data_IF_831732956320
#
_entry.id   IF_831732956320
#
_cell.length_a   1.000
_cell.length_b   1.000
_cell.length_c   1.000
_cell.angle_alpha   90.00
_cell.angle_beta   90.00
_cell.angle_gamma   90.00
#
_symmetry.space_group_name_H-M   'P 1'
#
loop_
_entity.id
_entity.type
_entity.pdbx_description
1 polymer ?
#
# COMPACT_ATOMS: atom_id res chain seq x y z
N UNK A 1 -31.04 11.55 -17.43
CA UNK A 1 -30.33 13.43 -17.51
C UNK A 1 -29.88 13.36 -16.15
N UNK A 2 -31.10 14.03 -14.94
CA UNK A 2 -30.55 14.02 -13.70
C UNK A 2 -29.50 14.12 -13.02
N UNK A 3 -28.84 13.05 -13.39
CA UNK A 3 -27.79 12.40 -12.94
C UNK A 3 -26.34 12.56 -13.94
N UNK A 4 -26.51 13.09 -14.83
CA UNK A 4 -24.93 13.81 -15.68
C UNK A 4 -24.48 14.70 -14.93
N UNK A 5 -25.32 16.20 -14.60
CA UNK A 5 -24.69 16.72 -14.02
C UNK A 5 -23.98 16.60 -13.12
N UNK A 6 -24.06 16.07 -11.81
CA UNK A 6 -23.59 15.85 -10.83
C UNK A 6 -22.60 14.91 -11.11
N UNK A 7 -22.57 13.85 -11.93
CA UNK A 7 -21.28 13.23 -12.28
C UNK A 7 -20.17 14.11 -12.90
N UNK A 8 -20.49 14.87 -13.95
CA UNK A 8 -19.68 15.91 -14.77
C UNK A 8 -19.06 16.89 -13.63
N UNK A 9 -19.69 17.24 -12.81
CA UNK A 9 -19.32 18.38 -11.76
C UNK A 9 -18.66 17.28 -11.13
N UNK A 10 -18.51 17.01 -10.51
CA UNK A 10 -17.84 15.59 -9.39
C UNK A 10 -16.48 14.83 -10.44
N UNK A 11 -16.94 15.10 -11.75
CA UNK A 11 -15.57 14.75 -12.87
C UNK A 11 -14.73 15.76 -12.70
N UNK A 12 -15.02 17.08 -12.84
CA UNK A 12 -14.65 18.29 -13.34
C UNK A 12 -13.45 19.03 -11.61
N UNK A 13 -14.43 18.30 -10.92
CA UNK A 13 -13.90 18.38 -8.93
C UNK A 13 -12.44 17.37 -8.93
N UNK A 14 -12.52 16.09 -9.84
CA UNK A 14 -11.51 14.83 -9.53
C UNK A 14 -10.49 15.49 -10.32
N UNK A 15 -10.35 16.07 -11.54
CA UNK A 15 -9.44 16.94 -12.49
C UNK A 15 -8.58 17.86 -11.59
N UNK A 16 -9.28 18.49 -10.77
CA UNK A 16 -8.70 19.54 -10.10
C UNK A 16 -7.97 19.10 -9.04
N UNK A 17 -8.17 17.61 -8.42
CA UNK A 17 -7.07 16.95 -7.73
C UNK A 17 -5.67 16.68 -7.94
N UNK A 18 -4.54 17.36 -7.90
CA UNK A 18 -3.13 16.89 -7.99
C UNK A 18 -2.90 15.69 -7.99
N UNK A 19 -3.20 15.10 -7.06
CA UNK A 19 -2.93 13.55 -6.59
C UNK A 19 -4.48 12.56 -6.95
N UNK A 20 -4.15 11.82 -8.25
CA UNK A 20 -5.17 10.91 -9.16
C UNK A 20 -5.19 9.64 -8.04
N UNK A 21 -6.11 9.23 -7.21
CA UNK A 21 -6.05 8.06 -6.30
C UNK A 21 -7.87 7.53 -6.43
N UNK A 22 -7.17 6.39 -7.41
CA UNK A 22 -8.74 5.57 -8.49
C UNK A 22 -9.54 5.43 -7.27
N UNK A 23 -9.70 5.25 -6.11
CA UNK A 23 -10.75 5.36 -4.77
C UNK A 23 -11.46 6.61 -4.89
N UNK A 24 -11.40 7.99 -5.14
CA UNK A 24 -11.72 9.00 -5.39
C UNK A 24 -12.96 8.61 -6.36
N UNK A 25 -12.92 7.48 -7.63
CA UNK A 25 -13.73 7.12 -8.31
C UNK A 25 -15.04 6.39 -8.20
N UNK A 26 -14.21 5.61 -6.93
CA UNK A 26 -16.05 5.01 -6.37
C UNK A 26 -16.86 5.24 -6.11
N UNK A 27 -17.24 6.75 -5.41
CA UNK A 27 -18.53 7.37 -5.89
C UNK A 27 -18.82 7.10 -6.84
N UNK A 28 -18.28 7.87 -7.89
CA UNK A 28 -18.70 7.54 -9.72
C UNK A 28 -19.25 6.18 -10.22
N UNK A 29 -18.85 5.13 -9.48
CA UNK A 29 -19.20 4.01 -9.91
C UNK A 29 -20.96 3.93 -9.84
N UNK A 30 -21.68 3.86 -8.95
CA UNK A 30 -22.88 3.13 -8.87
C UNK A 30 -23.51 4.18 -9.51
N UNK A 31 -23.26 6.02 -9.79
CA UNK A 31 -24.33 6.84 -10.79
C UNK A 31 -23.79 6.64 -12.33
N UNK A 32 -23.05 5.50 -12.53
CA UNK A 32 -22.48 5.35 -14.17
C UNK A 32 -23.30 4.03 -14.21
N UNK A 33 -23.33 3.11 -13.46
CA UNK A 33 -24.05 2.25 -13.44
C UNK A 33 -26.19 2.40 -13.78
N UNK A 34 -26.47 3.47 -13.34
CA UNK A 34 -28.05 3.88 -13.15
C UNK A 34 -27.76 4.30 -14.49
N UNK A 35 -26.90 5.37 -15.03
CA UNK A 35 -26.89 5.92 -15.86
C UNK A 35 -26.98 5.15 -17.50
N UNK A 36 -26.35 3.73 -17.05
CA UNK A 36 -26.15 2.87 -18.35
C UNK A 36 -26.94 1.55 -18.02
N UNK A 37 -28.37 1.76 -17.19
CA UNK A 37 -28.80 0.56 -16.95
C UNK A 37 -29.64 0.51 -18.07
N UNK A 38 -30.16 2.21 -18.65
CA UNK A 38 -31.41 1.68 -19.95
C UNK A 38 -31.04 1.15 -21.14
N UNK A 39 -29.72 1.59 -21.74
CA UNK A 39 -28.69 0.68 -22.23
C UNK A 39 -28.42 -0.21 -22.48
N UNK A 40 -28.27 -0.96 -21.08
CA UNK A 40 -27.75 -2.14 -20.99
C UNK A 40 -29.45 -3.14 -20.69
N UNK A 41 -30.76 -2.50 -20.54
CA UNK A 41 -32.23 -3.26 -20.78
C UNK A 41 -31.91 -3.42 -22.16
N UNK A 42 -31.90 -2.12 -23.09
CA UNK A 42 -31.98 -2.12 -24.69
C UNK A 42 -30.78 -3.19 -25.73
N UNK A 43 -29.83 -3.59 -24.92
CA UNK A 43 -29.02 -4.84 -25.29
C UNK A 43 -29.22 -5.68 -24.75
N UNK A 44 -29.90 -5.99 -23.95
CA UNK A 44 -30.55 -7.54 -23.59
C UNK A 44 -31.66 -7.80 -24.52
N UNK A 45 -32.57 -6.79 -24.33
CA UNK A 45 -33.71 -7.06 -24.89
C UNK A 45 -32.93 -7.44 -26.74
N UNK A 46 -32.06 -6.95 -27.12
CA UNK A 46 -31.82 -7.29 -28.48
C UNK A 46 -31.21 -8.50 -28.97
N UNK A 47 -30.22 -8.48 -28.29
CA UNK A 47 -29.33 -9.78 -28.46
C UNK A 47 -29.09 -10.70 -27.13
N UNK A 48 -29.49 -10.44 -26.03
CA UNK A 48 -29.65 -11.42 -24.78
C UNK A 48 -30.76 -11.88 -24.70
N UNK A 49 -31.98 -12.00 -25.16
CA UNK A 49 -32.80 -12.65 -25.00
C UNK A 49 -33.02 -14.41 -24.47
N UNK A 50 -31.84 -15.32 -25.70
CA UNK A 50 -31.85 -16.49 -25.60
C UNK A 50 -31.06 -16.97 -24.85
N UNK A 51 -31.44 -17.80 -23.63
CA UNK A 51 -31.34 -18.49 -22.41
C UNK A 51 -29.44 -19.08 -22.75
N UNK A 52 -28.89 -19.44 -23.91
CA UNK A 52 -27.82 -19.93 -24.38
C UNK A 52 -26.48 -18.66 -24.18
N UNK A 53 -27.23 -17.72 -24.75
CA UNK A 53 -26.49 -16.67 -25.05
C UNK A 53 -26.20 -15.38 -23.88
N UNK A 54 -27.40 -15.79 -22.69
CA UNK A 54 -27.31 -15.07 -21.64
C UNK A 54 -25.99 -15.76 -20.77
N UNK A 55 -26.61 -17.20 -20.73
CA UNK A 55 -25.52 -18.18 -20.22
C UNK A 55 -23.58 -17.62 -20.57
N UNK A 56 -23.66 -17.88 -21.85
CA UNK A 56 -22.47 -17.17 -22.12
C UNK A 56 -21.84 -16.00 -22.38
N UNK A 57 -22.58 -14.86 -22.06
CA UNK A 57 -22.10 -13.79 -21.45
C UNK A 57 -21.76 -13.58 -20.23
N UNK A 58 -22.88 -13.92 -19.00
CA UNK A 58 -22.52 -14.69 -17.59
C UNK A 58 -21.09 -15.14 -17.43
N UNK A 59 -20.84 -16.82 -17.98
CA UNK A 59 -19.49 -17.28 -18.21
C UNK A 59 -18.44 -16.07 -18.88
N UNK A 60 -18.38 -15.39 -19.68
CA UNK A 60 -17.89 -14.28 -19.94
C UNK A 60 -17.40 -13.60 -19.06
N UNK A 61 -18.38 -12.76 -18.40
CA UNK A 61 -18.43 -11.94 -17.36
C UNK A 61 -17.74 -12.73 -16.31
N UNK A 62 -17.96 -13.51 -15.43
CA UNK A 62 -17.21 -14.32 -14.68
C UNK A 62 -15.31 -14.39 -15.35
N UNK A 63 -15.26 -15.17 -15.79
CA UNK A 63 -13.89 -14.84 -16.53
C UNK A 63 -13.01 -13.90 -16.19
N UNK A 64 -13.47 -12.67 -17.22
CA UNK A 64 -13.24 -11.20 -16.48
C UNK A 64 -12.79 -11.00 -15.22
N UNK A 65 -14.14 -11.54 -14.55
CA UNK A 65 -13.91 -10.78 -12.99
C UNK A 65 -12.98 -11.36 -12.75
N UNK A 66 -12.71 -12.82 -13.11
CA UNK A 66 -11.73 -13.86 -12.24
C UNK A 66 -10.32 -13.47 -12.78
N UNK A 67 -10.45 -12.86 -13.80
CA UNK A 67 -9.08 -12.79 -14.30
C UNK A 67 -8.46 -11.69 -13.36
N UNK A 68 -9.19 -10.71 -13.08
CA UNK A 68 -8.94 -9.14 -12.81
C UNK A 68 -8.74 -9.30 -11.13
N UNK A 69 -9.41 -10.46 -10.52
CA UNK A 69 -9.11 -11.05 -9.31
C UNK A 69 -7.68 -11.33 -9.11
N UNK A 70 -7.69 -12.45 -9.76
CA UNK A 70 -6.60 -13.08 -10.26
C UNK A 70 -5.28 -12.07 -10.23
N UNK A 71 -4.85 -10.63 -10.76
CA UNK A 71 -4.20 -9.82 -11.38
C UNK A 71 -4.46 -8.88 -10.15
N UNK A 72 -5.60 -8.74 -9.68
CA UNK A 72 -4.99 -7.51 -8.68
C UNK A 72 -4.08 -8.34 -6.97
N UNK A 73 -5.01 -9.85 -6.93
CA UNK A 73 -4.60 -11.03 -5.83
C UNK A 73 -3.07 -11.06 -5.77
N UNK A 74 -2.43 -10.85 -7.05
CA UNK A 74 -0.99 -11.05 -7.31
C UNK A 74 -0.11 -10.23 -6.55
N UNK A 75 -0.50 -9.11 -6.43
CA UNK A 75 0.48 -8.18 -5.84
C UNK A 75 0.33 -8.03 -4.43
N UNK A 76 -0.72 -8.02 -3.91
CA UNK A 76 -1.35 -8.29 -2.26
C UNK A 76 -0.65 -9.68 -1.82
N UNK A 77 -0.34 -10.89 -2.30
CA UNK A 77 0.47 -11.90 -2.25
C UNK A 77 1.68 -11.81 -1.96
N UNK A 78 2.42 -11.43 -2.97
CA UNK A 78 3.84 -10.64 -2.99
C UNK A 78 4.46 -9.66 -1.83
N UNK A 79 2.88 -8.71 -1.54
CA UNK A 79 3.43 -8.10 -0.15
C UNK A 79 3.51 -9.09 0.96
N UNK A 80 2.33 -9.84 0.68
CA UNK A 80 2.51 -10.92 2.19
C UNK A 80 3.31 -11.65 2.61
N UNK A 81 3.82 -12.38 1.07
CA UNK A 81 5.34 -13.12 0.98
C UNK A 81 6.63 -12.37 1.97
N UNK A 82 6.47 -11.01 1.02
CA UNK A 82 7.62 -9.88 1.48
C UNK A 82 7.69 -9.36 3.20
N UNK A 83 6.51 -9.57 3.83
CA UNK A 83 6.34 -9.34 5.35
C UNK A 83 6.31 -10.89 5.97
N UNK A 84 6.49 -11.64 5.64
CA UNK A 84 6.44 -12.54 6.63
C UNK A 84 8.01 -13.22 6.56
N UNK A 85 8.36 -12.72 5.10
CA UNK A 85 10.30 -12.86 4.98
C UNK A 85 10.93 -12.51 5.93
N UNK A 86 10.35 -11.03 6.07
CA UNK A 86 10.90 -9.73 7.11
C UNK A 86 10.82 -10.29 8.24
N UNK A 87 9.95 -10.45 8.67
CA UNK A 87 8.92 -11.01 10.12
C UNK A 87 9.83 -12.38 10.48
N UNK A 88 10.19 -13.08 9.97
CA UNK A 88 10.97 -14.31 10.15
C UNK A 88 12.38 -13.75 10.48
N UNK A 89 13.29 -12.80 9.59
CA UNK A 89 14.30 -12.45 9.82
C UNK A 89 14.71 -11.96 11.20
N UNK A 90 13.44 -11.15 11.71
CA UNK A 90 13.48 -9.92 12.45
C UNK A 90 13.75 -11.17 13.64
N UNK A 91 12.75 -12.20 13.82
CA UNK A 91 12.90 -13.32 15.06
C UNK A 91 14.18 -13.47 15.57
N UNK A 92 15.23 -13.37 14.92
CA UNK A 92 16.55 -14.06 15.04
C UNK A 92 17.13 -12.38 16.04
N UNK A 93 16.31 -11.03 16.44
CA UNK A 93 16.53 -10.17 16.81
C UNK A 93 15.88 -9.52 17.87
N UNK A 94 15.04 -10.45 18.24
CA UNK A 94 13.77 -10.28 19.42
C UNK A 94 14.01 -9.51 20.76
N UNK A 95 13.21 -8.15 21.14
CA UNK A 95 13.64 -8.14 22.16
C UNK A 95 14.16 -7.05 22.01
N UNK A 96 14.91 -6.26 20.92
CA UNK A 96 15.68 -4.71 20.52
C UNK A 96 14.57 -3.81 19.99
N UNK A 97 15.03 -2.42 20.75
CA UNK A 97 13.66 -1.64 20.19
C UNK A 97 14.16 -1.49 18.55
N UNK A 98 12.69 -1.58 17.75
CA UNK A 98 13.10 -1.66 16.25
C UNK A 98 11.93 -0.22 15.64
N UNK A 99 12.79 0.78 14.74
CA UNK A 99 12.44 1.61 14.25
C UNK A 99 12.35 1.11 12.91
N UNK A 100 10.99 1.58 12.22
CA UNK A 100 10.02 1.24 11.23
C UNK A 100 9.46 1.71 10.70
N UNK A 101 9.22 2.39 9.49
CA UNK A 101 7.69 2.79 8.77
C UNK A 101 6.53 1.63 7.76
N UNK A 102 5.21 2.07 8.26
CA UNK A 102 4.22 1.16 7.07
C UNK A 102 4.33 -0.49 7.57
N UNK A 103 5.63 -1.20 7.70
CA UNK A 103 5.30 -2.79 7.99
C UNK A 103 5.23 -3.09 9.54
N UNK A 104 5.13 -2.40 10.43
CA UNK A 104 4.57 -2.27 11.71
C UNK A 104 4.04 -2.95 12.13
N UNK A 105 2.47 -2.80 11.77
CA UNK A 105 1.57 -3.82 11.87
C UNK A 105 1.37 -4.97 11.45
N UNK A 106 2.52 -5.62 10.31
CA UNK A 106 2.31 -6.90 9.74
C UNK A 106 3.07 -7.03 10.72
N UNK A 107 4.55 -7.03 11.14
CA UNK A 107 5.53 -7.72 12.04
C UNK A 107 4.63 -8.51 12.94
N UNK A 108 3.76 -7.22 13.76
CA UNK A 108 3.15 -7.82 14.89
C UNK A 108 2.65 -8.60 14.78
N UNK A 109 1.48 -8.54 13.66
CA UNK A 109 0.63 -9.85 12.95
C UNK A 109 1.12 -11.50 12.95
N UNK A 110 2.36 -11.32 12.11
CA UNK A 110 3.63 -12.05 12.71
C UNK A 110 4.43 -12.62 13.92
N UNK A 111 3.93 -12.19 15.02
CA UNK A 111 4.77 -12.52 16.26
C UNK A 111 6.04 -11.89 16.15
N UNK A 112 6.56 -10.95 15.98
CA UNK A 112 7.51 -10.55 16.18
C UNK A 112 7.24 -9.36 17.20
N UNK A 113 7.90 -9.66 18.50
CA UNK A 113 7.89 -8.94 20.00
C UNK A 113 8.91 -7.81 19.66
N UNK A 114 9.54 -7.29 19.46
CA UNK A 114 10.36 -6.06 19.81
C UNK A 114 9.41 -5.17 19.65
N UNK A 115 10.01 -4.06 20.72
CA UNK A 115 9.72 -2.89 20.64
C UNK A 115 9.24 -1.84 19.62
N UNK A 116 8.65 -1.63 18.74
CA UNK A 116 8.28 -0.98 17.88
C UNK A 116 7.90 0.63 17.73
N UNK A 117 8.79 1.26 17.25
CA UNK A 117 8.60 2.88 17.19
C UNK A 117 8.13 3.25 15.68
N UNK A 118 7.52 3.44 15.40
CA UNK A 118 7.20 3.92 14.23
C UNK A 118 7.29 5.44 13.74
N UNK A 119 8.53 5.41 12.59
CA UNK A 119 9.17 6.77 12.15
C UNK A 119 7.95 7.41 11.72
N UNK A 120 6.62 7.28 11.24
CA UNK A 120 6.00 8.35 10.61
C UNK A 120 5.12 8.63 12.05
N UNK A 121 4.99 8.74 13.44
CA UNK A 121 4.21 8.91 14.21
C UNK A 121 4.84 10.69 14.60
N UNK A 122 5.97 10.76 15.11
CA UNK A 122 6.47 11.52 15.77
C UNK A 122 7.79 11.62 14.96
N UNK A 123 8.85 13.12 15.32
CA UNK A 123 10.12 13.69 14.42
C UNK A 123 11.38 12.74 16.09
N UNK A 124 11.57 12.09 15.38
CA UNK A 124 12.54 11.41 16.38
C UNK A 124 14.07 12.39 17.27
N UNK A 125 13.86 12.93 18.22
CA UNK A 125 15.09 13.52 18.74
C UNK A 125 16.28 12.33 19.56
N UNK A 126 15.88 11.11 19.48
CA UNK A 126 17.08 10.11 20.00
C UNK A 126 16.55 9.00 19.61
N UNK A 127 18.00 7.86 19.09
CA UNK A 127 17.46 6.57 19.10
C UNK A 127 18.09 5.85 20.08
N UNK A 128 17.17 4.84 20.47
CA UNK A 128 17.80 3.68 21.70
C UNK A 128 19.23 3.25 21.39
N UNK A 129 19.66 3.07 22.59
CA UNK A 129 20.74 1.90 22.85
C UNK A 129 20.90 0.52 21.78
N UNK A 130 21.42 0.52 20.80
CA UNK A 130 21.55 -0.99 20.30
C UNK A 130 20.23 -1.30 19.76
N UNK A 131 19.40 -0.01 19.03
CA UNK A 131 18.51 -0.14 18.16
C UNK A 131 18.81 -0.65 16.80
N UNK A 132 17.54 -1.32 16.15
CA UNK A 132 17.76 -2.07 15.15
C UNK A 132 16.78 -0.72 14.07
N UNK A 133 17.11 -0.73 13.18
CA UNK A 133 16.36 0.41 11.99
C UNK A 133 16.03 -0.57 10.88
N UNK A 134 14.73 -0.70 10.66
CA UNK A 134 14.28 -1.33 9.36
C UNK A 134 13.96 -0.57 8.40
N UNK A 135 14.20 -0.01 7.19
CA UNK A 135 14.00 0.98 6.56
C UNK A 135 14.32 0.11 4.67
N UNK A 136 13.25 0.73 3.98
CA UNK A 136 13.26 0.90 2.94
C UNK A 136 13.30 2.43 2.20
N UNK A 137 14.46 2.91 1.74
CA UNK A 137 14.65 4.42 1.50
C UNK A 137 14.31 4.75 -0.15
N UNK A 138 14.67 3.76 -1.00
CA UNK A 138 14.13 3.60 -2.03
C UNK A 138 12.39 3.36 -2.41
N UNK A 139 11.62 2.85 -2.00
CA UNK A 139 10.69 2.86 -1.95
C UNK A 139 9.78 4.46 -1.17
N UNK A 140 10.53 4.71 -0.16
CA UNK A 140 9.86 5.95 0.73
C UNK A 140 10.65 7.32 0.03
N UNK A 141 11.27 7.74 -0.94
CA UNK A 141 12.24 8.73 -0.90
C UNK A 141 11.52 9.77 -1.34
N UNK A 142 10.88 9.38 -2.47
CA UNK A 142 9.69 9.98 -3.38
C UNK A 142 8.69 10.73 -2.69
N UNK A 143 7.82 9.78 -2.35
CA UNK A 143 6.40 10.24 -2.35
C UNK A 143 6.36 10.69 -0.45
N UNK A 144 7.70 9.93 0.12
CA UNK A 144 7.51 10.84 1.75
C UNK A 144 9.06 11.66 1.51
N UNK A 145 9.45 12.56 0.73
CA UNK A 145 10.22 13.55 1.24
C UNK A 145 10.56 14.11 1.88
N UNK A 146 9.61 15.03 2.39
CA UNK A 146 9.52 16.02 3.12
C UNK A 146 8.51 15.77 4.36
N UNK A 147 7.97 14.02 4.61
CA UNK A 147 7.61 13.59 5.72
C UNK A 147 8.21 12.71 6.92
N UNK A 148 7.91 12.68 8.03
CA UNK A 148 8.42 12.18 8.86
C UNK A 148 9.27 11.22 8.82
N UNK A 149 9.24 10.25 8.32
CA UNK A 149 10.20 8.74 8.02
C UNK A 149 11.27 8.98 7.21
N UNK A 150 11.07 9.82 6.16
CA UNK A 150 12.20 10.25 5.65
C UNK A 150 12.91 11.64 6.31
N UNK A 151 12.36 12.34 7.17
CA UNK A 151 12.72 13.73 8.13
C UNK A 151 13.65 12.69 9.12
N UNK A 152 12.84 11.49 9.52
CA UNK A 152 13.46 10.42 10.60
C UNK A 152 14.81 9.59 10.53
N UNK A 153 14.89 9.24 9.07
CA UNK A 153 15.97 8.51 8.34
C UNK A 153 16.76 8.97 8.19
N UNK A 154 17.12 10.23 7.68
CA UNK A 154 17.80 11.31 7.51
C UNK A 154 18.50 11.92 9.12
N UNK A 155 17.80 12.09 10.15
CA UNK A 155 18.15 12.49 11.23
C UNK A 155 18.79 11.13 11.85
N UNK A 156 18.60 10.09 11.62
CA UNK A 156 18.97 8.61 12.19
C UNK A 156 20.42 8.87 11.67
N UNK A 157 20.59 8.90 9.84
CA UNK A 157 21.90 8.91 9.16
C UNK A 157 22.66 9.84 9.87
N UNK A 158 22.36 11.21 10.00
CA UNK A 158 23.13 11.86 10.33
C UNK A 158 23.49 11.92 11.52
N UNK A 159 23.16 11.73 12.80
CA UNK A 159 23.43 11.44 14.23
C UNK A 159 24.25 10.83 14.47
N UNK A 160 23.71 9.37 13.81
CA UNK A 160 24.11 7.97 14.38
C UNK A 160 24.90 6.88 13.72
N UNK A 161 25.64 6.31 13.78
CA UNK A 161 26.68 5.12 12.92
C UNK A 161 25.69 3.91 12.88
N UNK A 162 25.61 3.83 11.78
CA UNK A 162 24.26 2.61 11.38
C UNK A 162 25.05 1.63 10.53
N UNK A 163 25.15 0.05 10.71
CA UNK A 163 25.95 -0.90 10.24
C UNK A 163 25.07 -2.00 9.41
N UNK A 164 24.61 -2.00 8.51
CA UNK A 164 23.69 -2.76 8.11
C UNK A 164 24.33 -4.33 8.04
N UNK A 165 23.24 -4.78 8.87
CA UNK A 165 23.31 -6.43 9.39
C UNK A 165 22.99 -7.47 8.36
N UNK A 166 21.53 -6.92 7.61
CA UNK A 166 20.79 -7.66 6.91
C UNK A 166 20.23 -6.90 5.75
N UNK A 167 19.62 -7.64 4.04
CA UNK A 167 19.08 -7.35 3.19
C UNK A 167 18.39 -8.28 3.06
N UNK A 168 17.11 -7.49 3.02
CA UNK A 168 15.83 -8.05 3.57
C UNK A 168 14.81 -7.96 1.82
N UNK A 169 14.05 -8.88 1.84
CA UNK A 169 13.33 -9.09 0.59
C UNK A 169 12.15 -7.33 0.06
N UNK A 170 12.29 -6.98 -0.93
CA UNK A 170 11.73 -5.96 -2.11
C UNK A 170 12.81 -4.68 -1.35
N UNK A 171 13.70 -4.76 -1.19
CA UNK A 171 14.71 -3.37 -0.79
C UNK A 171 14.90 -3.12 0.74
N UNK A 172 14.41 -3.57 1.57
CA UNK A 172 14.11 -3.59 3.13
C UNK A 172 15.44 -4.11 3.39
N UNK A 173 16.27 -2.57 4.16
CA UNK A 173 17.37 -2.89 4.85
C UNK A 173 17.42 -3.28 6.29
N UNK A 174 18.01 -3.87 7.27
CA UNK A 174 18.23 -4.15 8.52
C UNK A 174 19.22 -3.46 9.30
N UNK A 175 19.67 -2.30 9.84
CA UNK A 175 20.87 -2.07 10.48
C UNK A 175 20.57 -1.87 11.90
N UNK A 176 21.86 -1.74 12.56
CA UNK A 176 22.57 -1.61 13.83
C UNK A 176 22.81 -0.73 13.91
N UNK A 177 22.46 0.24 15.23
CA UNK A 177 23.17 1.41 15.57
C UNK A 177 24.27 0.96 16.78
N UNK A 178 25.63 1.70 16.27
CA UNK A 178 26.49 1.51 16.68
C UNK A 178 27.31 2.48 17.55
N UNK A 179 26.45 3.46 17.87
CA UNK A 179 27.13 5.05 18.33
C UNK A 179 26.42 5.53 17.85
N UNK A 180 26.48 7.22 18.41
CA UNK A 180 26.50 8.17 17.87
C UNK A 180 27.60 8.92 17.89
N UNK A 181 27.43 9.71 16.06
CA UNK A 181 28.38 10.06 15.54
C UNK A 181 29.21 11.19 16.51
N UNK A 182 30.31 11.44 16.33
CA UNK A 182 31.04 12.28 17.26
C UNK A 182 30.89 13.39 16.38
N UNK A 183 30.66 14.78 16.33
CA UNK A 183 30.75 16.03 15.47
C UNK A 183 32.33 16.30 15.15
#
# INVERSE_FOLDING_TARGET
YALLLPLLLYSVLLAGIPYQNMRYQLLTFPLVLVLLFPAFQRLREKYLKARTVMLLAATGLILIQGGLIYKYSQRIYQSNQMEQQIARALLTYSGRPLYTFWIDGALRSYGVTNPVTNLWQERLTTLAPEALVLFNEPQFREQWADKNPMVNWRYIQNHYSLVQIDSLAGGWKLYEERGAKSE
#
